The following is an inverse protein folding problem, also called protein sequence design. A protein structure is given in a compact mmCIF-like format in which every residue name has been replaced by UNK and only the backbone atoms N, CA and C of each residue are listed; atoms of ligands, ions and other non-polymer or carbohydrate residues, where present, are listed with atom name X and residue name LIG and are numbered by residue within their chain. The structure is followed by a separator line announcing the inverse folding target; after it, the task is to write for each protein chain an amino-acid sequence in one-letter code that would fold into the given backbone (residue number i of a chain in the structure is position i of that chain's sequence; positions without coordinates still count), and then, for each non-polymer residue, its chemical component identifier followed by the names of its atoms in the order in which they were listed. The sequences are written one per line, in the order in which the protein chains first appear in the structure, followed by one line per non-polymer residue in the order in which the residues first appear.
data_IF_590665155415
#
_entry.id   IF_590665155415
#
_cell.length_a   1.000
_cell.length_b   1.000
_cell.length_c   1.000
_cell.angle_alpha   90.00
_cell.angle_beta   90.00
_cell.angle_gamma   90.00
#
_symmetry.space_group_name_H-M   'P 1'
#
loop_
_entity.id
_entity.type
_entity.pdbx_description
1 polymer ?
#
# COMPACT_ATOMS: atom_id res chain seq x y z
N UNK A 1 -33.53 -0.36 -9.19
CA UNK A 1 -32.55 0.14 -9.89
C UNK A 1 -31.32 0.05 -8.29
N UNK A 2 -31.61 -1.36 -8.21
CA UNK A 2 -29.97 -0.65 -6.49
C UNK A 2 -28.84 -0.40 -7.06
N UNK A 3 -28.68 1.00 -6.22
CA UNK A 3 -27.08 1.71 -6.55
C UNK A 3 -26.32 -0.34 -6.04
N UNK A 4 -25.41 0.08 -6.97
CA UNK A 4 -24.55 -0.97 -6.22
C UNK A 4 -23.71 -0.16 -5.40
N UNK A 5 -23.39 -0.37 -4.51
CA UNK A 5 -22.75 0.12 -3.19
C UNK A 5 -21.10 -0.09 -3.61
N UNK A 6 -20.78 1.04 -4.25
CA UNK A 6 -18.91 0.78 -4.47
C UNK A 6 -18.71 0.65 -3.09
N UNK A 7 -18.04 -0.66 -2.65
CA UNK A 7 -17.47 -0.84 -1.36
C UNK A 7 -15.82 -0.20 -1.39
N UNK A 8 -15.66 0.86 -1.22
CA UNK A 8 -13.97 0.85 -1.31
C UNK A 8 -13.25 1.01 0.36
N UNK A 9 -12.18 0.56 0.53
CA UNK A 9 -11.68 1.20 1.97
C UNK A 9 -10.20 1.14 1.49
N UNK A 10 -9.55 1.99 2.63
CA UNK A 10 -8.05 2.34 2.43
C UNK A 10 -7.52 1.67 3.58
N UNK A 11 -6.18 1.01 2.98
CA UNK A 11 -4.74 0.28 3.60
C UNK A 11 -3.65 1.00 3.73
N UNK A 12 -3.55 0.82 4.72
CA UNK A 12 -1.97 1.05 5.62
C UNK A 12 -1.33 -0.26 5.64
N UNK A 13 -0.21 -0.03 5.56
CA UNK A 13 1.21 -1.26 5.55
C UNK A 13 2.15 -0.43 6.00
N UNK A 14 3.04 -0.99 6.59
CA UNK A 14 4.22 -0.46 7.03
C UNK A 14 5.33 -0.66 5.93
N UNK A 15 6.43 0.48 5.67
CA UNK A 15 7.17 0.31 5.37
C UNK A 15 8.60 0.53 5.22
N UNK A 16 9.34 0.33 4.80
CA UNK A 16 11.18 0.25 5.23
C UNK A 16 12.10 0.58 4.08
N UNK A 17 12.98 0.81 4.10
CA UNK A 17 13.91 1.09 2.75
C UNK A 17 14.64 -0.13 3.27
N UNK A 18 15.44 -1.40 2.10
CA UNK A 18 15.65 -2.33 1.90
C UNK A 18 17.62 -1.94 3.01
N UNK A 19 18.01 -0.77 2.92
CA UNK A 19 19.26 -0.80 3.44
C UNK A 19 19.14 -0.22 4.73
N UNK A 20 19.49 -1.02 6.15
CA UNK A 20 19.87 -0.15 7.33
C UNK A 20 19.59 1.30 7.46
N UNK A 21 19.28 2.09 7.94
CA UNK A 21 19.63 3.55 8.28
C UNK A 21 19.57 4.63 6.93
N UNK A 22 18.92 3.89 6.30
CA UNK A 22 18.18 4.87 4.82
C UNK A 22 16.66 5.19 5.28
N UNK A 23 16.99 6.39 4.43
CA UNK A 23 15.60 7.64 4.63
C UNK A 23 14.70 6.45 3.71
N UNK A 24 13.68 6.30 4.46
CA UNK A 24 12.46 5.63 3.94
C UNK A 24 10.92 5.91 4.61
N UNK A 25 10.12 5.57 3.46
CA UNK A 25 8.84 5.70 4.21
C UNK A 25 8.52 4.91 5.60
N UNK A 26 7.90 5.27 6.59
CA UNK A 26 6.82 4.67 7.78
C UNK A 26 6.39 3.82 7.44
N UNK A 27 5.21 3.82 6.17
CA UNK A 27 4.09 3.45 5.46
C UNK A 27 3.81 3.47 3.95
N UNK A 28 2.87 3.13 3.53
CA UNK A 28 2.19 3.72 2.38
C UNK A 28 0.84 3.05 2.17
N UNK A 29 0.01 4.07 1.78
CA UNK A 29 -1.58 3.85 1.50
C UNK A 29 -2.22 3.69 0.03
N UNK A 30 -2.85 3.33 0.64
CA UNK A 30 -3.57 2.50 -1.16
C UNK A 30 -4.71 2.50 -1.46
N UNK A 31 -5.89 2.61 -1.76
CA UNK A 31 -7.61 2.50 -1.78
C UNK A 31 -7.29 1.01 -2.44
N UNK A 32 -8.18 0.23 -1.95
CA UNK A 32 -8.96 -1.27 -1.93
C UNK A 32 -10.11 -1.15 -2.56
N UNK A 33 -10.12 -1.19 -3.92
CA UNK A 33 -11.56 -1.69 -4.45
C UNK A 33 -11.77 -3.04 -5.21
N UNK A 34 -12.90 -3.28 -5.53
CA UNK A 34 -13.07 -4.82 -6.60
C UNK A 34 -11.92 -5.11 -7.57
N UNK A 35 -11.89 -3.77 -8.30
CA UNK A 35 -10.26 -3.63 -9.18
C UNK A 35 -9.47 -3.78 -8.71
N UNK A 36 -8.94 -3.51 -7.61
CA UNK A 36 -7.60 -3.74 -7.40
C UNK A 36 -7.18 -5.60 -6.85
N UNK A 37 -8.83 -6.17 -5.89
CA UNK A 37 -8.74 -6.83 -5.59
C UNK A 37 -8.74 -8.21 -6.86
N UNK A 38 -8.92 -7.97 -7.94
CA UNK A 38 -8.95 -8.76 -9.04
C UNK A 38 -7.60 -8.31 -9.75
N UNK A 39 -7.00 -7.44 -9.85
CA UNK A 39 -5.90 -7.23 -10.24
C UNK A 39 -4.99 -7.74 -9.44
N UNK A 40 -4.48 -7.95 -8.16
CA UNK A 40 -3.72 -8.83 -7.72
C UNK A 40 -4.29 -10.30 -7.59
N UNK A 41 -5.46 -10.58 -8.06
CA UNK A 41 -6.01 -12.24 -7.99
C UNK A 41 -5.14 -12.54 -9.43
N UNK A 42 -5.36 -11.58 -10.54
CA UNK A 42 -5.20 -11.73 -11.60
C UNK A 42 -3.45 -12.33 -11.81
N UNK A 43 -2.47 -11.28 -11.37
CA UNK A 43 -1.25 -11.86 -11.11
C UNK A 43 -0.81 -13.12 -10.39
N UNK A 44 -1.63 -13.12 -9.20
CA UNK A 44 -1.19 -14.53 -8.70
C UNK A 44 -1.52 -15.71 -9.28
N UNK A 45 -2.76 -15.75 -10.38
CA UNK A 45 -3.33 -16.64 -11.45
C UNK A 45 -2.39 -17.06 -12.58
N UNK A 46 -1.20 -15.46 -13.05
CA UNK A 46 -0.38 -15.25 -14.23
C UNK A 46 1.14 -16.22 -13.68
N UNK A 47 1.13 -16.20 -12.04
CA UNK A 47 2.27 -16.17 -11.77
C UNK A 47 2.56 -18.22 -11.76
N UNK A 48 1.17 -18.47 -11.59
CA UNK A 48 0.78 -19.93 -11.15
C UNK A 48 0.86 -20.65 -12.63
N UNK A 49 0.15 -20.19 -13.28
CA UNK A 49 0.20 -20.31 -14.93
C UNK A 49 1.35 -20.86 -15.41
N UNK A 50 2.24 -19.49 -15.13
CA UNK A 50 3.38 -19.69 -16.53
C UNK A 50 4.23 -19.88 -15.21
N UNK A 51 4.66 -20.56 -14.13
CA UNK A 51 5.00 -20.49 -13.44
C UNK A 51 6.48 -20.29 -13.04
N UNK A 52 6.33 -18.25 -12.34
CA UNK A 52 6.71 -17.57 -12.27
C UNK A 52 7.19 -17.75 -10.71
N UNK A 53 8.19 -16.90 -10.33
CA UNK A 53 8.39 -16.30 -8.93
C UNK A 53 7.55 -15.52 -8.32
N UNK A 54 7.33 -14.04 -9.21
CA UNK A 54 6.75 -12.93 -9.02
C UNK A 54 6.07 -12.65 -10.40
N UNK A 55 4.95 -11.36 -10.22
CA UNK A 55 4.74 -10.78 -11.48
C UNK A 55 4.85 -9.13 -10.71
N UNK A 56 5.33 -8.37 -11.39
CA UNK A 56 4.88 -6.83 -11.22
C UNK A 56 4.32 -6.12 -12.11
N UNK A 57 3.79 -4.80 -11.67
CA UNK A 57 2.80 -3.95 -12.23
C UNK A 57 3.46 -2.58 -11.48
N UNK A 58 2.95 -1.56 -12.62
CA UNK A 58 2.90 -0.24 -12.31
C UNK A 58 2.08 0.03 -11.30
N UNK A 59 2.30 0.63 -9.71
CA UNK A 59 1.48 1.06 -8.74
C UNK A 59 1.96 1.69 -7.73
N UNK A 60 1.55 2.72 -7.45
CA UNK A 60 2.05 3.66 -6.86
C UNK A 60 0.80 4.40 -5.27
N UNK A 61 1.20 3.45 -4.51
CA UNK A 61 0.68 3.85 -3.14
C UNK A 61 1.36 5.71 -2.69
N UNK A 62 0.66 5.67 -2.01
CA UNK A 62 1.07 6.80 -0.88
C UNK A 62 2.05 6.72 -0.07
N UNK A 63 3.30 7.25 -0.64
CA UNK A 63 4.20 6.45 0.55
C UNK A 63 4.20 8.00 1.74
N UNK A 64 4.39 7.51 3.33
CA UNK A 64 4.33 8.48 3.79
C UNK A 64 5.60 8.11 5.31
N UNK A 65 5.33 9.00 6.19
CA UNK A 65 5.00 10.40 6.50
C UNK A 65 5.64 11.65 6.02
N UNK A 66 4.71 12.80 5.59
CA UNK A 66 5.08 14.03 5.12
C UNK A 66 5.71 13.62 3.62
N UNK A 67 5.95 14.85 3.37
CA UNK A 67 6.68 14.77 1.71
C UNK A 67 7.83 13.96 1.29
N UNK A 68 7.85 12.79 2.49
CA UNK A 68 8.70 12.38 1.85
C UNK A 68 8.89 11.86 0.10
N UNK A 69 7.82 11.14 -0.57
CA UNK A 69 7.98 11.21 -1.72
C UNK A 69 8.68 12.10 -2.31
N UNK A 70 8.19 13.20 -2.24
CA UNK A 70 8.88 14.32 -3.05
C UNK A 70 10.35 14.85 -2.43
N UNK A 71 10.84 14.47 -1.10
CA UNK A 71 12.21 14.16 -0.59
C UNK A 71 12.82 13.01 -1.47
N UNK A 72 12.60 12.06 -1.33
CA UNK A 72 13.57 10.95 -2.11
C UNK A 72 12.81 10.98 -3.38
N UNK A 73 12.29 11.71 -3.89
CA UNK A 73 11.64 11.65 -5.94
C UNK A 73 11.64 10.57 -6.88
N UNK A 74 10.75 9.53 -5.52
CA UNK A 74 10.27 8.35 -5.93
C UNK A 74 9.64 8.17 -7.21
N UNK A 75 9.57 7.42 -8.28
CA UNK A 75 10.01 7.13 -9.93
C UNK A 75 9.11 5.77 -9.90
N UNK A 76 8.82 5.28 -9.94
CA UNK A 76 9.05 3.55 -10.20
C UNK A 76 8.40 2.62 -9.00
N UNK A 77 7.34 3.25 -8.54
CA UNK A 77 6.10 2.67 -7.94
C UNK A 77 5.24 1.44 -8.42
N UNK A 78 5.99 0.12 -8.08
CA UNK A 78 5.11 -1.23 -8.16
C UNK A 78 4.98 -1.81 -6.94
N UNK A 79 3.68 -2.56 -7.47
CA UNK A 79 2.85 -3.76 -7.03
C UNK A 79 3.60 -5.23 -7.14
N UNK A 80 4.73 -5.44 -6.17
CA UNK A 80 4.89 -6.97 -6.72
C UNK A 80 4.19 -8.24 -5.95
N UNK A 81 3.47 -9.13 -7.01
CA UNK A 81 3.05 -10.33 -6.21
C UNK A 81 3.64 -11.38 -6.56
N UNK A 82 3.50 -12.45 -5.83
CA UNK A 82 4.14 -14.00 -5.14
C UNK A 82 3.17 -14.98 -5.58
N UNK A 83 3.09 -15.85 -6.30
CA UNK A 83 2.40 -17.12 -6.87
C UNK A 83 1.31 -17.58 -5.45
N UNK A 84 2.27 -17.90 -4.76
CA UNK A 84 1.65 -17.95 -2.82
C UNK A 84 0.39 -17.05 -2.26
N UNK A 85 0.42 -15.87 -3.29
CA UNK A 85 -0.70 -14.63 -2.45
C UNK A 85 -0.12 -13.51 -1.84
N UNK A 86 1.36 -13.91 -1.66
CA UNK A 86 1.69 -12.67 -0.90
C UNK A 86 1.95 -11.65 -1.53
N UNK A 87 1.69 -9.98 -1.32
CA UNK A 87 1.70 -9.04 -2.27
C UNK A 87 2.71 -8.01 -1.35
N UNK A 88 3.52 -6.90 -2.15
CA UNK A 88 4.01 -5.76 -1.69
C UNK A 88 3.96 -4.51 -2.32
N UNK A 89 3.92 -3.37 -1.71
CA UNK A 89 4.36 -2.37 -2.83
C UNK A 89 6.45 -2.21 -2.80
N UNK A 90 6.63 -1.73 -4.38
CA UNK A 90 8.18 -1.45 -3.78
C UNK A 90 8.39 0.30 -4.62
N UNK A 91 9.06 0.38 -4.05
CA UNK A 91 9.71 1.80 -5.03
C UNK A 91 11.85 2.16 -5.54
N UNK A 92 11.44 3.43 -6.03
CA UNK A 92 13.47 3.47 -5.61
C UNK A 92 13.57 5.10 -5.81
N UNK A 93 14.15 5.52 -4.37
CA UNK A 93 14.65 6.58 -4.19
C UNK A 93 15.66 7.04 -5.77
N UNK A 94 15.61 8.55 -6.22
CA UNK A 94 16.42 8.56 -7.52
C UNK A 94 17.83 8.82 -6.98
N UNK A 95 18.10 9.13 -5.95
CA UNK A 95 19.78 9.27 -5.35
C UNK A 95 19.83 8.80 -4.28
N UNK A 96 19.05 7.10 -3.77
CA UNK A 96 19.34 6.50 -2.74
C UNK A 96 20.34 5.51 -2.72
N UNK A 97 20.04 4.66 -3.68
CA UNK A 97 21.08 3.34 -4.12
C UNK A 97 20.58 2.41 -3.30
N UNK A 98 19.22 2.48 -2.81
CA UNK A 98 18.22 1.23 -2.08
C UNK A 98 16.84 1.54 -2.80
N UNK A 99 16.16 0.16 -2.67
CA UNK A 99 14.90 0.13 -2.73
C UNK A 99 14.31 0.54 -1.57
N UNK A 100 12.93 1.02 -1.49
CA UNK A 100 11.64 0.93 -0.33
C UNK A 100 10.87 -0.06 -0.65
N UNK A 101 10.26 -0.71 0.45
CA UNK A 101 9.39 -1.35 0.28
C UNK A 101 8.42 -1.56 1.78
N UNK A 102 7.04 -1.62 1.35
CA UNK A 102 6.19 -2.38 2.33
C UNK A 102 6.61 -3.87 2.95
N UNK A 103 6.04 -4.26 4.15
CA UNK A 103 6.03 -5.15 4.64
C UNK A 103 5.32 -6.22 3.51
N UNK A 104 5.17 -7.42 3.73
CA UNK A 104 4.89 -8.84 2.67
C UNK A 104 3.01 -8.88 3.53
N UNK A 105 2.19 -8.82 2.52
CA UNK A 105 0.63 -8.97 2.62
C UNK A 105 0.22 -10.06 2.13
N UNK A 106 -1.11 -11.16 3.15
CA UNK A 106 -1.33 -11.90 2.57
C UNK A 106 -2.58 -11.81 1.89
N UNK A 107 -3.01 -11.86 0.44
CA UNK A 107 -4.05 -10.96 -0.41
C UNK A 107 -5.08 -11.59 -0.12
N UNK A 108 -5.45 -13.02 0.67
CA UNK A 108 -6.61 -13.70 1.66
C UNK A 108 -7.21 -12.97 2.10
N UNK A 109 -6.11 -12.22 3.70
CA UNK A 109 -6.22 -11.43 4.76
C UNK A 109 -6.47 -10.52 4.05
N UNK A 110 -6.06 -9.77 2.91
CA UNK A 110 -6.75 -8.58 2.78
C UNK A 110 -8.02 -8.52 2.27
N UNK A 111 -8.21 -9.66 1.41
CA UNK A 111 -9.48 -9.74 1.01
C UNK A 111 -11.09 -10.11 2.16
N UNK A 112 -10.54 -10.81 2.92
CA UNK A 112 -11.46 -11.05 4.09
C UNK A 112 -11.67 -9.62 4.82
N UNK A 113 -10.96 -8.90 4.87
CA UNK A 113 -10.49 -7.87 5.67
C UNK A 113 -11.45 -7.03 4.89
N UNK A 114 -11.56 -6.52 3.49
CA UNK A 114 -12.36 -5.95 2.53
C UNK A 114 -13.74 -5.82 2.11
N UNK A 115 -13.78 -7.54 2.09
CA UNK A 115 -14.87 -8.02 1.98
C UNK A 115 -16.00 -7.98 3.13
N UNK A 116 -15.62 -7.61 4.62
CA UNK A 116 -16.36 -7.42 5.74
C UNK A 116 -15.47 -5.50 6.26
N UNK A 117 -15.32 -4.97 5.41
CA UNK A 117 -15.21 -3.49 5.19
C UNK A 117 -16.16 -2.80 5.63
N UNK A 118 -16.63 -1.29 5.44
CA UNK A 118 -17.37 -0.36 5.53
C UNK A 118 -16.98 0.27 4.18
N UNK A 119 -17.81 0.96 4.15
CA UNK A 119 -17.14 1.64 2.72
C UNK A 119 -16.53 2.96 3.21
N UNK A 120 -15.20 3.07 2.90
CA UNK A 120 -14.06 4.33 3.38
C UNK A 120 -13.36 4.10 4.64
N UNK A 121 -13.88 2.61 5.01
CA UNK A 121 -12.79 2.35 6.26
C UNK A 121 -11.37 2.22 5.80
N UNK A 122 -10.83 2.44 7.03
CA UNK A 122 -9.15 2.14 6.61
C UNK A 122 -8.32 1.31 8.12
N UNK A 123 -8.40 0.06 7.18
CA UNK A 123 -7.64 -1.19 7.29
C UNK A 123 -6.09 -0.95 7.60
N UNK A 124 -6.00 -1.12 8.94
CA UNK A 124 -4.37 -1.65 9.54
C UNK A 124 -4.19 -2.52 9.28
N UNK A 125 -3.05 -2.93 8.13
CA UNK A 125 -2.01 -4.42 7.63
C UNK A 125 -1.05 -4.01 8.03
N UNK A 126 -0.27 -3.16 8.88
CA UNK A 126 0.94 -3.22 9.85
C UNK A 126 0.28 -4.04 10.82
N UNK A 127 1.60 -4.65 11.40
CA UNK A 127 1.12 -5.40 13.11
C UNK A 127 1.96 -3.89 13.88
N UNK A 128 2.78 -3.44 13.35
CA UNK A 128 3.22 -2.22 14.34
C UNK A 128 2.85 -0.90 14.71
N UNK A 129 2.49 -0.67 16.58
CA UNK A 129 1.36 0.14 16.36
C UNK A 129 2.23 1.69 15.90
N UNK A 130 3.60 2.12 15.65
CA UNK A 130 3.65 3.46 15.48
C UNK A 130 3.72 3.51 13.99
N UNK A 131 3.10 2.60 13.16
CA UNK A 131 2.55 2.84 11.92
C UNK A 131 1.09 3.73 12.02
N UNK A 132 0.80 3.08 13.13
CA UNK A 132 -1.34 3.85 12.85
C UNK A 132 -0.79 4.98 13.97
N UNK A 133 0.05 5.65 14.36
CA UNK A 133 0.74 6.48 15.23
C UNK A 133 0.74 7.57 13.82
N UNK A 134 1.73 7.27 13.28
CA UNK A 134 2.27 8.06 12.44
C UNK A 134 1.08 8.74 11.41
N UNK A 135 0.16 7.72 10.86
CA UNK A 135 -0.40 7.93 9.80
C UNK A 135 -1.83 8.73 10.74
N UNK A 136 -1.94 8.23 11.58
CA UNK A 136 -3.28 9.19 12.20
C UNK A 136 -2.83 10.93 12.65
N UNK A 137 -1.10 11.16 12.90
CA UNK A 137 -0.64 12.13 13.06
C UNK A 137 -0.66 13.12 11.58
N UNK A 138 -0.37 12.16 10.55
CA UNK A 138 -0.48 13.07 9.22
C UNK A 138 -1.66 13.46 8.55
N UNK A 139 -2.98 12.61 8.66
CA UNK A 139 -4.23 12.59 8.73
C UNK A 139 -5.30 13.62 9.49
N UNK A 140 -4.42 13.78 10.97
CA UNK A 140 -5.58 14.73 11.90
C UNK A 140 -4.56 15.93 11.08
N UNK A 141 -3.37 16.39 10.77
CA UNK A 141 -3.01 17.60 10.73
C UNK A 141 -3.35 18.14 9.32
N UNK A 142 -3.43 17.24 8.44
CA UNK A 142 -4.34 17.29 6.99
C UNK A 142 -5.97 17.86 7.77
N UNK A 143 -6.43 17.31 7.97
CA UNK A 143 -7.77 17.34 8.39
C UNK A 143 -8.24 19.32 9.28
N UNK A 144 -7.23 19.51 10.11
CA UNK A 144 -6.89 21.14 10.88
C UNK A 144 -7.05 22.00 9.53
N UNK A 145 -5.52 21.95 8.97
CA UNK A 145 -5.52 23.10 7.55
C UNK A 145 -6.39 22.32 6.57
N UNK A 146 -7.89 21.92 6.46
CA UNK A 146 -8.50 21.89 5.97
C UNK A 146 -10.15 22.97 6.26
N UNK A 147 -10.30 23.36 7.55
CA UNK A 147 -10.64 23.99 8.10
C UNK A 147 -10.47 25.62 7.92
N UNK A 148 -10.76 26.51 7.61
CA UNK A 148 -10.57 27.75 7.03
C UNK A 148 -11.02 28.58 8.33
N UNK A 149 -10.02 29.26 8.66
CA UNK A 149 -10.60 30.23 10.28
C UNK A 149 -11.60 31.23 10.03
#
# INVERSE_FOLDING_TARGET
MSSQIVNSARAVIGASGTIDGSEAPTFAVFDIDRAFIATVSRLINLCNEHKLTEARTVHYPAWGPGWIEEELKLQNGELVVQPNGIFRFTDYPKYGGYLIQTADVDFNQLRSKFDSAVDGEVLFLAKEPYVRQYYEQEYEQSARELVPS
#
